data_IF_844860397418
#
_entry.id   IF_844860397418
#
_cell.length_a   1.000
_cell.length_b   1.000
_cell.length_c   1.000
_cell.angle_alpha   90.00
_cell.angle_beta   90.00
_cell.angle_gamma   90.00
#
_symmetry.space_group_name_H-M   'P 1'
#
loop_
_entity.id
_entity.type
_entity.pdbx_description
1 polymer ?
#
# COMPACT_ATOMS: atom_id res chain seq x y z
N UNK A 1 -9.49 -30.03 11.07
CA UNK A 1 -8.99 -29.55 9.95
C UNK A 1 -7.34 -29.69 9.55
N UNK A 2 -6.97 -28.81 10.49
CA UNK A 2 -5.56 -28.49 9.81
C UNK A 2 -4.58 -29.45 9.86
N UNK A 3 -4.52 -30.21 10.67
CA UNK A 3 -4.24 -32.02 10.90
C UNK A 3 -4.19 -32.79 9.61
N UNK A 4 -5.50 -32.72 9.44
CA UNK A 4 -6.24 -33.46 8.31
C UNK A 4 -5.78 -33.10 6.65
N UNK A 5 -5.58 -31.51 6.62
CA UNK A 5 -5.22 -31.35 5.16
C UNK A 5 -3.65 -31.04 5.52
N UNK A 6 -2.42 -31.31 6.60
CA UNK A 6 -1.34 -31.56 6.56
C UNK A 6 -1.43 -33.08 6.39
N UNK A 7 -2.30 -34.28 6.56
CA UNK A 7 -2.04 -35.23 6.40
C UNK A 7 -2.24 -36.04 4.62
N UNK A 8 -3.67 -34.85 4.11
CA UNK A 8 -3.79 -35.33 2.59
C UNK A 8 -3.00 -34.14 1.62
N UNK A 9 -2.08 -33.50 1.99
CA UNK A 9 -0.64 -32.88 1.50
C UNK A 9 0.14 -33.63 1.60
N UNK A 10 0.13 -34.45 2.64
CA UNK A 10 1.75 -35.35 3.30
C UNK A 10 2.76 -34.59 3.37
N UNK A 11 2.46 -32.79 3.76
CA UNK A 11 3.80 -31.93 4.48
C UNK A 11 3.05 -31.00 5.38
N UNK A 12 3.36 -30.84 6.30
CA UNK A 12 3.30 -30.08 7.04
C UNK A 12 2.70 -28.56 6.57
N UNK A 13 2.11 -27.85 7.05
CA UNK A 13 1.89 -26.66 7.27
C UNK A 13 2.24 -25.42 8.05
N UNK A 14 2.31 -26.17 9.34
CA UNK A 14 3.01 -25.46 10.10
C UNK A 14 4.01 -25.69 11.45
N UNK A 15 4.90 -24.98 11.48
CA UNK A 15 6.34 -25.74 11.89
C UNK A 15 6.14 -24.50 13.50
N UNK A 16 6.58 -25.25 14.90
CA UNK A 16 7.09 -24.72 15.87
C UNK A 16 8.59 -24.36 15.60
N UNK A 17 8.81 -22.58 16.25
CA UNK A 17 9.83 -22.24 16.02
C UNK A 17 9.93 -21.05 17.51
N UNK A 18 10.52 -21.64 18.20
CA UNK A 18 10.77 -21.11 19.48
C UNK A 18 9.34 -20.66 20.38
N UNK A 19 8.94 -22.00 20.55
CA UNK A 19 7.42 -21.87 20.88
C UNK A 19 6.76 -21.22 20.13
N UNK A 20 6.94 -20.10 19.05
CA UNK A 20 5.73 -19.66 18.02
C UNK A 20 5.15 -20.68 16.48
N UNK A 21 4.22 -20.56 16.68
CA UNK A 21 3.32 -21.55 15.70
C UNK A 21 3.78 -20.62 14.21
N UNK A 22 4.76 -20.92 13.39
CA UNK A 22 4.89 -20.47 12.11
C UNK A 22 4.31 -21.21 10.77
N UNK A 23 4.43 -20.36 9.44
CA UNK A 23 4.04 -21.78 8.40
C UNK A 23 5.08 -21.87 7.81
N UNK A 24 4.86 -22.92 7.62
CA UNK A 24 6.08 -23.85 6.43
C UNK A 24 6.15 -23.13 4.82
N UNK A 25 6.91 -23.27 4.30
CA UNK A 25 6.59 -22.89 2.65
C UNK A 25 5.40 -23.63 2.26
N UNK A 26 5.58 -24.39 2.35
CA UNK A 26 4.03 -25.09 1.75
C UNK A 26 2.59 -24.40 2.89
N UNK A 27 2.67 -24.44 3.53
CA UNK A 27 1.47 -23.21 4.42
C UNK A 27 1.61 -21.93 3.96
N UNK A 28 2.84 -21.23 3.62
CA UNK A 28 2.45 -20.04 2.99
C UNK A 28 2.16 -20.17 1.85
N UNK A 29 2.32 -21.16 0.54
CA UNK A 29 1.74 -21.07 -0.53
C UNK A 29 0.19 -21.72 -0.66
N UNK A 30 -0.20 -22.41 0.11
CA UNK A 30 -1.33 -22.95 0.56
C UNK A 30 -2.29 -21.47 0.82
N UNK A 31 -1.87 -20.75 2.01
CA UNK A 31 -2.30 -20.07 2.28
C UNK A 31 -2.91 -18.42 0.94
N UNK A 32 -1.99 -18.31 0.57
CA UNK A 32 -2.14 -17.67 -0.65
C UNK A 32 -2.96 -17.86 -1.76
N UNK A 33 -2.83 -19.27 -1.80
CA UNK A 33 -3.65 -19.64 -3.34
C UNK A 33 -5.07 -19.86 -2.40
N UNK A 34 -5.48 -20.07 -1.52
CA UNK A 34 -6.45 -19.90 -0.54
C UNK A 34 -7.10 -18.80 -0.46
N UNK A 35 -6.62 -17.49 -0.20
CA UNK A 35 -7.06 -16.42 -0.31
C UNK A 35 -6.91 -15.89 -1.16
N UNK A 36 -6.78 -16.23 -2.69
CA UNK A 36 -6.90 -16.14 -4.22
C UNK A 36 -8.14 -16.61 -4.57
N UNK A 37 -8.32 -18.16 -4.00
CA UNK A 37 -9.46 -19.00 -4.34
C UNK A 37 -10.86 -18.19 -3.82
N UNK A 38 -10.83 -17.96 -2.74
CA UNK A 38 -11.91 -17.13 -1.73
C UNK A 38 -12.51 -15.91 -2.23
N UNK A 39 -11.26 -14.92 -2.78
CA UNK A 39 -11.57 -14.17 -3.59
C UNK A 39 -12.32 -13.63 -4.54
N UNK A 40 -11.88 -14.82 -5.20
CA UNK A 40 -12.44 -15.24 -7.04
C UNK A 40 -13.87 -15.89 -6.43
N UNK A 41 -14.16 -16.26 -5.49
CA UNK A 41 -15.82 -16.61 -5.30
C UNK A 41 -16.64 -15.80 -4.67
N UNK A 42 -15.74 -14.59 -3.83
CA UNK A 42 -16.69 -13.48 -3.49
C UNK A 42 -16.79 -12.65 -4.40
N UNK A 43 -16.22 -12.78 -5.20
CA UNK A 43 -16.50 -11.79 -6.68
C UNK A 43 -17.63 -12.98 -7.29
N UNK A 44 -17.70 -13.97 -7.87
CA UNK A 44 -18.72 -14.50 -8.23
C UNK A 44 -19.75 -14.34 -7.87
N UNK A 45 -20.07 -14.43 -6.55
CA UNK A 45 -21.26 -13.95 -5.91
C UNK A 45 -21.45 -12.50 -6.03
N UNK A 46 -20.47 -11.41 -5.74
CA UNK A 46 -21.10 -10.19 -6.19
C UNK A 46 -21.70 -10.10 -7.52
N UNK A 47 -20.83 -10.57 -8.99
CA UNK A 47 -21.63 -10.68 -10.12
C UNK A 47 -23.06 -11.82 -10.13
N UNK A 48 -23.47 -12.31 -9.64
CA UNK A 48 -24.66 -13.04 -9.63
C UNK A 48 -25.67 -12.02 -8.86
N UNK A 49 -25.16 -11.30 -7.97
CA UNK A 49 -25.76 -10.17 -6.84
C UNK A 49 -26.20 -9.11 -7.70
N UNK A 50 -25.25 -8.68 -8.59
CA UNK A 50 -25.52 -7.55 -9.69
C UNK A 50 -26.30 -8.34 -10.90
N UNK A 51 -26.63 -9.43 -11.52
CA UNK A 51 -27.55 -10.23 -12.40
C UNK A 51 -29.02 -9.77 -11.72
N UNK A 52 -29.22 -10.34 -10.59
CA UNK A 52 -30.50 -9.55 -9.67
C UNK A 52 -30.54 -8.34 -9.70
N UNK A 53 -30.50 -7.09 -9.76
CA UNK A 53 -30.24 -5.55 -9.90
C UNK A 53 -29.87 -5.68 -8.16
N UNK A 54 -29.43 -6.14 -7.54
CA UNK A 54 -28.64 -5.91 -6.58
C UNK A 54 -27.55 -5.49 -6.52
N UNK A 55 -27.42 -4.21 -6.56
CA UNK A 55 -26.12 -3.41 -6.52
C UNK A 55 -25.27 -3.57 -5.04
N UNK A 56 -25.24 -4.18 -3.94
CA UNK A 56 -24.54 -5.07 -3.17
C UNK A 56 -23.44 -5.53 -3.27
N UNK A 57 -22.71 -5.09 -2.09
CA UNK A 57 -21.34 -5.74 -2.15
C UNK A 57 -20.72 -5.09 -1.09
N UNK A 58 -19.05 -5.62 -0.97
CA UNK A 58 -18.47 -4.45 -0.29
C UNK A 58 -16.75 -4.19 -1.21
N UNK A 59 -16.14 -3.34 -1.24
CA UNK A 59 -15.14 -3.37 -2.30
C UNK A 59 -14.26 -2.77 -1.19
N UNK A 60 -13.13 -3.90 -1.02
CA UNK A 60 -11.94 -3.58 -0.04
C UNK A 60 -11.02 -2.72 -0.84
N UNK A 61 -10.59 -1.48 -0.47
CA UNK A 61 -9.24 -0.84 -1.10
C UNK A 61 -7.89 -0.31 0.03
N UNK A 62 -7.23 -0.98 0.04
CA UNK A 62 -5.88 -0.41 0.71
C UNK A 62 -5.61 0.59 -0.40
N UNK A 63 -5.05 1.66 0.91
CA UNK A 63 -4.63 2.88 0.66
C UNK A 63 -3.07 3.40 1.57
N UNK A 64 -2.30 4.22 0.44
CA UNK A 64 -1.79 5.38 1.49
C UNK A 64 -2.15 5.86 2.72
N UNK A 65 -1.65 6.47 3.70
CA UNK A 65 -2.12 7.31 4.27
C UNK A 65 -2.69 8.60 3.97
N UNK A 66 -1.36 9.34 3.19
CA UNK A 66 -1.61 10.71 3.12
C UNK A 66 -3.18 10.29 1.36
N UNK A 67 -3.33 9.28 1.15
CA UNK A 67 -4.26 9.26 0.44
C UNK A 67 -5.76 9.16 1.24
N UNK A 68 -5.56 8.66 1.97
CA UNK A 68 -6.80 8.25 3.02
C UNK A 68 -7.40 9.14 3.58
N UNK A 69 -6.07 10.29 3.99
CA UNK A 69 -6.78 11.42 4.59
C UNK A 69 -6.81 12.89 3.44
N UNK A 70 -6.66 12.82 3.09
CA UNK A 70 -6.78 13.94 1.15
C UNK A 70 -7.80 13.13 0.31
N UNK A 71 -7.34 12.13 -0.33
CA UNK A 71 -8.58 11.95 -2.01
C UNK A 71 -9.64 10.94 -1.43
N UNK A 72 -9.52 10.38 -0.16
CA UNK A 72 -10.59 9.25 0.06
C UNK A 72 -11.84 9.53 0.85
N UNK A 73 -11.77 10.82 1.37
CA UNK A 73 -13.33 11.39 1.68
C UNK A 73 -13.94 11.53 0.92
N UNK A 74 -13.53 12.71 -0.05
CA UNK A 74 -14.23 12.89 -1.31
C UNK A 74 -14.87 11.87 -2.09
N UNK A 75 -13.58 11.07 -2.27
CA UNK A 75 -13.98 9.96 -3.32
C UNK A 75 -15.30 8.81 -3.03
N UNK A 76 -15.30 9.03 -1.65
CA UNK A 76 -16.45 7.95 -1.33
C UNK A 76 -17.46 8.75 -1.00
N UNK A 77 -17.43 9.85 -0.91
CA UNK A 77 -18.73 10.75 -0.85
C UNK A 77 -18.96 10.98 -2.25
N UNK A 78 -18.29 11.04 -3.31
CA UNK A 78 -19.09 11.18 -4.71
C UNK A 78 -18.81 9.65 -5.34
N UNK A 79 -18.87 8.46 -4.26
CA UNK A 79 -19.17 7.41 -5.05
C UNK A 79 -20.45 6.95 -4.59
N UNK A 80 -20.88 7.18 -2.92
CA UNK A 80 -21.85 6.64 -2.32
C UNK A 80 -23.27 7.55 -2.70
N UNK A 81 -22.81 8.58 -3.19
CA UNK A 81 -24.09 8.91 -4.36
C UNK A 81 -24.64 8.76 -5.16
N UNK A 82 -23.73 8.16 -5.63
CA UNK A 82 -24.29 7.05 -6.99
C UNK A 82 -24.55 5.38 -6.57
N UNK A 83 -23.70 5.06 -5.61
CA UNK A 83 -23.75 3.66 -5.17
C UNK A 83 -23.93 3.81 -3.83
N UNK A 84 -25.00 4.31 -3.10
CA UNK A 84 -25.63 3.81 -2.05
C UNK A 84 -25.65 2.66 -0.99
N UNK A 85 -25.80 1.00 -2.22
CA UNK A 85 -26.00 0.17 -0.93
C UNK A 85 -24.19 -0.52 -0.96
N UNK A 86 -23.24 0.19 -1.56
CA UNK A 86 -22.09 -0.88 -1.65
C UNK A 86 -21.41 -0.32 -0.44
N UNK A 87 -20.78 -1.02 0.38
CA UNK A 87 -19.81 -0.90 1.35
C UNK A 87 -18.47 -0.48 0.80
N UNK A 88 -18.02 0.03 1.45
CA UNK A 88 -16.33 0.16 0.99
C UNK A 88 -15.21 0.09 2.49
N UNK A 89 -14.52 -1.19 2.19
CA UNK A 89 -13.82 -1.27 3.40
C UNK A 89 -12.47 -0.50 2.81
N UNK A 90 -11.91 0.64 3.65
CA UNK A 90 -10.46 1.10 3.80
C UNK A 90 -9.35 0.81 4.74
N UNK A 91 -8.35 0.05 4.29
CA UNK A 91 -7.09 -0.25 4.91
C UNK A 91 -6.08 0.47 4.38
N UNK A 92 -6.07 0.88 5.65
CA UNK A 92 -4.51 2.05 5.63
C UNK A 92 -3.23 1.26 5.85
N UNK A 93 -2.18 1.39 5.30
CA UNK A 93 -1.14 0.31 4.89
C UNK A 93 0.06 1.43 4.00
N UNK A 94 1.65 0.90 3.86
CA UNK A 94 2.42 0.89 3.11
C UNK A 94 1.74 0.97 1.83
N UNK A 95 3.30 1.35 0.59
CA UNK A 95 2.44 0.78 -0.98
C UNK A 95 2.42 -0.31 -0.82
N UNK A 96 4.14 -1.10 -0.14
CA UNK A 96 4.53 -2.07 -0.38
C UNK A 96 3.58 -3.04 -0.38
N UNK A 97 2.80 -3.38 1.53
CA UNK A 97 1.98 -4.01 1.55
C UNK A 97 0.81 -3.75 0.64
N UNK A 98 0.24 -2.77 0.56
CA UNK A 98 -1.16 -2.50 -0.44
C UNK A 98 -0.73 -3.27 -1.24
N UNK A 99 0.38 -3.60 -2.16
CA UNK A 99 0.75 -4.28 -3.60
C UNK A 99 0.62 -5.79 -3.30
N UNK A 100 1.12 -5.92 -2.03
CA UNK A 100 0.75 -7.35 -1.23
C UNK A 100 -0.34 -7.84 -1.32
N UNK A 101 -1.34 -7.50 -0.71
CA UNK A 101 -2.94 -6.88 -0.25
C UNK A 101 -3.51 -7.80 -1.85
N UNK A 102 -3.40 -6.81 -2.67
CA UNK A 102 -3.80 -7.23 -3.99
C UNK A 102 -3.48 -8.43 -4.78
N UNK A 103 -2.10 -8.63 -4.58
CA UNK A 103 -1.42 -9.91 -5.22
C UNK A 103 -1.91 -11.16 -4.25
N UNK A 104 -2.31 -11.01 -3.13
CA UNK A 104 -2.98 -12.42 -1.98
C UNK A 104 -4.66 -12.00 -2.33
N UNK A 105 -5.34 -11.19 -3.05
CA UNK A 105 -6.37 -10.81 -2.85
C UNK A 105 -7.51 -10.33 -1.70
N UNK A 106 -6.56 -10.20 -0.53
CA UNK A 106 -6.75 -9.25 0.54
C UNK A 106 -7.27 -8.04 0.42
N UNK A 107 -7.01 -7.70 -0.86
CA UNK A 107 -8.32 -6.23 -1.58
C UNK A 107 -8.36 -5.95 -2.68
N UNK A 108 -9.35 -4.85 -3.08
CA UNK A 108 -9.86 -5.42 -4.56
C UNK A 108 -8.82 -3.99 -5.21
N UNK A 109 -8.94 -3.21 -4.80
CA UNK A 109 -7.66 -1.89 -5.29
C UNK A 109 -6.63 -1.62 -4.36
N UNK A 110 -5.72 -0.71 -4.99
CA UNK A 110 -5.05 0.30 -4.11
C UNK A 110 -4.69 1.43 -4.93
N UNK A 111 -4.56 2.37 -3.89
CA UNK A 111 -3.76 3.44 -4.32
C UNK A 111 -2.65 3.88 -3.71
N UNK A 112 -1.56 4.16 -4.44
CA UNK A 112 -0.56 3.92 -3.59
C UNK A 112 0.64 4.90 -4.02
N UNK A 113 1.93 5.07 -4.12
CA UNK A 113 2.94 5.51 -4.58
C UNK A 113 4.02 4.59 -5.25
N UNK A 114 4.74 5.02 -6.37
CA UNK A 114 5.16 4.08 -7.33
C UNK A 114 5.85 3.14 -6.30
N UNK A 115 5.51 2.01 -6.64
CA UNK A 115 6.62 0.93 -6.09
C UNK A 115 6.24 -0.22 -7.23
N UNK A 116 7.60 -1.21 -7.25
CA UNK A 116 8.08 -2.45 -8.19
C UNK A 116 6.64 -2.96 -8.11
N UNK A 117 5.40 -3.26 -8.50
CA UNK A 117 4.25 -4.15 -8.58
C UNK A 117 4.78 -5.33 -8.60
N UNK A 118 4.15 -6.53 -8.22
CA UNK A 118 4.41 -7.66 -8.79
C UNK A 118 3.76 -7.98 -9.89
N UNK A 119 4.37 -8.70 -10.61
CA UNK A 119 3.35 -8.98 -11.50
C UNK A 119 2.04 -9.57 -11.65
N UNK A 120 1.12 -9.85 -11.09
CA UNK A 120 -0.34 -10.40 -10.51
C UNK A 120 -0.84 -9.10 -10.48
N UNK A 121 -0.34 -7.85 -10.17
CA UNK A 121 -0.72 -6.65 -9.87
C UNK A 121 -0.94 -5.67 -11.47
N UNK A 122 -2.19 -5.42 -11.59
CA UNK A 122 -2.43 -4.55 -12.89
C UNK A 122 -2.33 -2.80 -12.27
N UNK A 123 -1.72 -2.27 -13.18
CA UNK A 123 -1.44 -0.59 -12.66
C UNK A 123 -2.89 -0.09 -13.64
N UNK A 124 -4.19 0.10 -13.10
CA UNK A 124 -5.41 1.02 -14.12
C UNK A 124 -4.71 2.26 -14.59
N UNK A 125 -4.39 3.19 -13.71
CA UNK A 125 -3.75 4.58 -14.05
C UNK A 125 -2.53 5.35 -13.09
N UNK A 126 -2.64 6.01 -13.32
CA UNK A 126 -0.88 7.00 -12.77
C UNK A 126 -1.40 8.16 -13.02
N UNK A 127 -0.75 9.05 -11.57
CA UNK A 127 -0.47 10.70 -12.07
C UNK A 127 0.56 11.14 -11.38
N UNK A 128 1.49 11.59 -12.06
CA UNK A 128 2.96 12.23 -11.66
C UNK A 128 2.62 13.32 -10.61
N UNK A 129 2.92 13.33 -9.32
CA UNK A 129 2.82 14.70 -8.28
C UNK A 129 4.01 15.08 -8.29
N UNK A 130 4.20 16.42 -8.44
CA UNK A 130 5.77 16.89 -8.08
C UNK A 130 5.82 16.93 -6.31
N UNK A 131 7.19 16.77 -5.95
CA UNK A 131 7.35 16.61 -4.95
C UNK A 131 7.61 18.13 -4.49
N UNK A 132 7.45 18.47 -2.86
CA UNK A 132 7.20 19.86 -2.54
C UNK A 132 8.03 19.60 -1.01
N UNK A 133 8.96 21.01 -0.67
CA UNK A 133 9.99 21.37 0.49
C UNK A 133 8.94 21.88 1.28
N UNK A 134 9.01 21.68 2.42
CA UNK A 134 8.04 22.35 3.63
C UNK A 134 9.59 23.04 4.38
N UNK A 135 9.43 24.58 4.25
CA UNK A 135 10.47 25.17 4.49
C UNK A 135 9.53 26.48 5.68
N UNK A 136 10.09 26.84 6.48
CA UNK A 136 9.69 27.60 7.81
C UNK A 136 9.97 29.34 7.11
N UNK A 137 8.60 29.67 7.58
CA UNK A 137 8.20 31.15 6.78
C UNK A 137 9.92 32.27 7.04
N UNK A 138 9.56 32.86 6.66
CA UNK A 138 11.10 33.78 6.58
C UNK A 138 12.46 33.46 5.94
N UNK A 139 12.14 32.49 5.76
CA UNK A 139 13.60 31.44 4.69
C UNK A 139 14.12 32.05 4.00
N UNK A 140 15.11 32.01 3.21
CA UNK A 140 15.36 32.52 2.07
C UNK A 140 14.99 31.29 0.70
N UNK A 141 14.07 29.99 1.53
CA UNK A 141 13.98 29.13 0.59
C UNK A 141 12.35 28.81 0.46
N UNK A 142 12.10 29.46 1.62
CA UNK A 142 10.40 29.79 1.56
C UNK A 142 9.55 30.68 0.41
N UNK A 143 10.03 31.63 -0.09
CA UNK A 143 9.73 32.33 -1.29
C UNK A 143 10.22 31.31 -2.53
N UNK A 144 10.68 30.54 -2.26
CA UNK A 144 10.95 29.92 -3.67
C UNK A 144 9.99 29.36 -3.89
N UNK A 145 9.21 29.54 -5.66
CA UNK A 145 8.23 28.64 -5.95
C UNK A 145 8.90 27.33 -6.62
N UNK A 146 9.98 27.48 -6.86
CA UNK A 146 11.16 25.70 -7.22
C UNK A 146 12.16 25.78 -6.32
N UNK A 147 12.44 24.50 -5.89
CA UNK A 147 14.29 24.47 -5.65
C UNK A 147 15.05 23.05 -6.55
N UNK A 148 16.12 23.17 -6.62
CA UNK A 148 17.01 21.86 -7.26
C UNK A 148 17.19 21.17 -5.78
N UNK A 149 17.62 20.54 -5.86
CA UNK A 149 18.06 19.17 -5.00
C UNK A 149 19.54 19.97 -4.60
N UNK A 150 20.23 20.46 -4.96
CA UNK A 150 21.44 21.55 -5.03
C UNK A 150 21.27 22.79 -3.94
N UNK A 151 20.14 23.33 -4.25
CA UNK A 151 19.95 23.98 -2.97
C UNK A 151 19.35 23.41 -1.67
N UNK A 152 19.40 22.50 -1.18
CA UNK A 152 19.39 21.29 -0.01
C UNK A 152 20.75 21.08 0.32
N UNK A 153 21.48 20.96 -0.46
CA UNK A 153 22.72 20.85 0.07
C UNK A 153 23.40 21.44 1.10
N UNK A 154 24.23 20.18 2.35
CA UNK A 154 24.06 20.88 3.93
C UNK A 154 23.78 21.67 4.09
N UNK A 155 22.14 21.45 4.67
CA UNK A 155 21.23 22.05 4.81
C UNK A 155 20.29 21.09 5.85
N UNK A 156 20.25 21.01 6.80
CA UNK A 156 19.34 20.20 7.95
C UNK A 156 18.19 19.47 6.98
N UNK A 157 17.79 18.80 6.42
CA UNK A 157 16.13 17.86 5.89
C UNK A 157 15.78 17.09 6.60
N UNK A 158 14.75 17.42 7.06
CA UNK A 158 13.86 15.91 7.62
C UNK A 158 13.16 15.24 6.71
N UNK A 159 13.87 13.71 6.40
CA UNK A 159 13.18 12.79 5.31
C UNK A 159 12.21 12.23 5.80
N UNK A 160 11.34 11.39 5.30
CA UNK A 160 10.62 9.86 5.16
C UNK A 160 12.10 8.71 5.46
N UNK A 161 11.34 8.08 6.41
CA UNK A 161 12.40 6.94 6.39
C UNK A 161 11.95 6.28 4.83
N UNK A 162 13.51 5.52 4.56
CA UNK A 162 13.82 4.86 3.31
C UNK A 162 12.71 3.45 2.71
N UNK A 163 12.55 2.77 4.69
CA UNK A 163 11.14 2.02 4.46
C UNK A 163 10.21 2.49 3.27
N UNK A 164 10.00 3.57 3.66
CA UNK A 164 8.37 4.04 2.72
C UNK A 164 8.82 4.99 1.54
N UNK A 165 8.20 4.19 0.23
CA UNK A 165 8.47 4.62 -0.90
C UNK A 165 8.82 6.07 -1.66
N UNK A 166 8.35 7.11 -0.58
CA UNK A 166 8.79 8.78 -0.85
C UNK A 166 10.16 8.55 0.12
N UNK A 167 10.47 8.33 0.96
CA UNK A 167 11.67 8.13 1.31
C UNK A 167 12.49 7.97 0.61
N UNK A 168 12.70 6.49 0.11
CA UNK A 168 13.15 5.91 -0.75
C UNK A 168 13.92 6.42 -2.40
N UNK A 169 12.92 7.30 -2.54
CA UNK A 169 12.64 7.91 -3.79
C UNK A 169 13.35 9.18 -3.46
N UNK A 170 13.51 9.94 -2.49
CA UNK A 170 14.19 11.12 -2.39
C UNK A 170 15.48 10.79 -2.18
N UNK A 171 15.81 9.53 -1.28
CA UNK A 171 17.41 8.78 -1.10
C UNK A 171 17.70 8.68 -2.48
N UNK A 172 17.40 8.09 -3.33
CA UNK A 172 17.86 7.65 -4.99
C UNK A 172 18.27 9.04 -5.53
N UNK A 173 16.66 9.85 -5.59
CA UNK A 173 17.32 11.38 -6.33
C UNK A 173 18.41 11.94 -5.76
N UNK A 174 18.78 12.28 -4.32
CA UNK A 174 20.12 13.11 -3.81
C UNK A 174 21.25 11.88 -4.09
N UNK A 175 21.47 10.72 -4.39
CA UNK A 175 22.42 10.06 -4.70
C UNK A 175 22.52 9.71 -6.10
N UNK A 176 21.72 9.93 -6.83
CA UNK A 176 22.08 10.37 -8.55
C UNK A 176 22.66 11.46 -8.41
N UNK A 177 22.04 12.41 -7.70
CA UNK A 177 22.74 14.42 -7.82
C UNK A 177 24.30 14.62 -7.27
N UNK A 178 24.35 13.79 -6.69
CA UNK A 178 25.77 13.75 -6.12
C UNK A 178 25.99 14.84 -4.73
N UNK A 179 24.73 14.92 -4.51
CA UNK A 179 24.19 16.01 -3.31
C UNK A 179 24.54 15.26 -1.73
N UNK A 180 25.58 15.93 -1.22
CA UNK A 180 25.60 15.35 0.12
C UNK A 180 24.76 16.45 0.57
N UNK A 181 23.65 15.26 1.79
CA UNK A 181 22.74 15.72 2.55
C UNK A 181 23.02 15.62 4.51
N UNK A 182 22.61 16.31 4.96
CA UNK A 182 22.47 16.28 6.13
C UNK A 182 21.11 15.93 6.90
N UNK A 183 20.81 14.50 7.17
CA UNK A 183 19.39 14.15 6.80
C UNK A 183 19.28 13.60 8.88
N UNK A 184 18.05 14.60 8.70
CA UNK A 184 17.98 14.48 10.79
C UNK A 184 16.54 12.90 10.95
N UNK A 185 16.89 12.47 11.24
CA UNK A 185 16.07 11.26 11.06
C UNK A 185 15.28 11.57 12.01
N UNK A 186 13.66 11.52 11.45
CA UNK A 186 12.41 11.56 12.52
C UNK A 186 12.43 10.35 13.68
N UNK A 187 13.21 9.94 14.65
CA UNK A 187 12.98 9.67 15.93
C UNK A 187 11.34 9.12 15.68
N UNK A 188 11.26 8.04 15.49
CA UNK A 188 9.73 7.77 16.21
C UNK A 188 9.41 7.21 16.72
N UNK A 189 8.49 6.44 16.24
CA UNK A 189 7.65 5.65 16.85
C UNK A 189 7.59 4.65 17.71
N UNK A 190 7.46 4.99 18.69
CA UNK A 190 7.64 4.31 19.90
C UNK A 190 5.76 3.85 20.08
#
# INVERSE_FOLDING_TARGET
VIRQMEEEFGTPLFERVRQRLKLTSAGELLLYRARAALSELGRACNEIDQLHGLHRGTVSIAVVESVARGLMPRALEAFWNKHPDVSVDVKVMSSQAACNAIAEGESDLAIIFDVRAPRAVRRITSISLPLGVLALPGTDKADKTSLKLFDLANQKVILSDASLTLGSSVEEAFSRSLVTQVSCPILGQH
#
